data_IF_729499976542
#
_entry.id   IF_729499976542
#
_cell.length_a   1.000
_cell.length_b   1.000
_cell.length_c   1.000
_cell.angle_alpha   90.00
_cell.angle_beta   90.00
_cell.angle_gamma   90.00
#
_symmetry.space_group_name_H-M   'P 1'
#
loop_
_entity.id
_entity.type
_entity.pdbx_description
1 polymer ?
#
# COMPACT_ATOMS: atom_id res chain seq x y z
N UNK A 1 7.25 -1.99 -5.72
CA UNK A 1 6.58 -3.38 -5.01
C UNK A 1 6.64 -4.78 -5.10
N UNK A 2 6.57 -5.34 -6.28
CA UNK A 2 6.97 -6.19 -6.46
C UNK A 2 7.87 -7.72 -6.38
N UNK A 3 9.11 -6.30 -6.10
CA UNK A 3 10.50 -6.99 -5.59
C UNK A 3 11.01 -7.26 -4.30
N UNK A 4 9.66 -6.76 -3.42
CA UNK A 4 9.45 -6.57 -1.82
C UNK A 4 9.30 -8.28 -1.15
N UNK A 5 10.39 -9.14 -1.28
CA UNK A 5 9.89 -10.69 -0.33
C UNK A 5 11.05 -10.93 0.91
N UNK A 6 10.13 -11.89 1.75
CA UNK A 6 11.15 -12.53 2.83
C UNK A 6 12.24 -13.38 2.55
N UNK A 7 13.50 -12.61 3.06
CA UNK A 7 14.51 -13.48 2.28
C UNK A 7 14.93 -14.49 3.24
N UNK A 8 14.05 -14.99 4.48
CA UNK A 8 13.93 -16.35 5.05
C UNK A 8 12.75 -17.78 4.36
N UNK A 9 11.55 -17.22 4.09
CA UNK A 9 10.68 -17.92 3.67
C UNK A 9 10.13 -17.35 3.03
N UNK A 10 10.46 -18.42 1.67
CA UNK A 10 9.53 -18.04 0.22
C UNK A 10 8.37 -18.14 0.28
N UNK A 11 7.99 -18.67 1.25
CA UNK A 11 6.28 -19.60 1.27
C UNK A 11 5.20 -18.37 2.35
N UNK A 12 5.81 -17.36 2.51
CA UNK A 12 5.58 -16.09 3.61
C UNK A 12 4.29 -15.85 2.96
N UNK A 13 2.81 -15.85 3.80
CA UNK A 13 1.64 -15.54 3.49
C UNK A 13 2.03 -13.86 2.56
N UNK A 14 2.54 -13.26 3.21
CA UNK A 14 2.64 -11.74 2.53
C UNK A 14 3.72 -11.60 1.64
N UNK A 15 3.70 -11.66 0.79
CA UNK A 15 4.85 -11.58 -0.67
C UNK A 15 3.93 -11.35 -2.10
N UNK A 16 4.91 -10.55 -2.91
CA UNK A 16 4.47 -9.77 -4.02
C UNK A 16 3.33 -10.19 -5.20
N UNK A 17 3.38 -11.58 -4.85
CA UNK A 17 2.22 -12.50 -5.38
C UNK A 17 0.52 -12.29 -5.51
N UNK A 18 0.58 -11.77 -4.20
CA UNK A 18 -0.88 -11.16 -3.72
C UNK A 18 -0.97 -9.78 -4.79
N UNK A 19 -0.45 -9.24 -4.46
CA UNK A 19 -0.95 -7.87 -5.98
C UNK A 19 -1.08 -8.14 -6.89
N UNK A 20 -0.02 -8.93 -7.70
CA UNK A 20 0.15 -9.83 -8.92
C UNK A 20 -1.35 -10.23 -9.08
N UNK A 21 -1.20 -11.41 -8.65
CA UNK A 21 -3.01 -12.01 -8.81
C UNK A 21 -3.67 -11.49 -8.58
N UNK A 22 -3.84 -10.47 -7.59
CA UNK A 22 -5.42 -9.66 -7.46
C UNK A 22 -5.55 -8.45 -9.06
N UNK A 23 -4.52 -8.07 -9.19
CA UNK A 23 -4.38 -7.06 -10.48
C UNK A 23 -4.49 -7.77 -11.75
N UNK A 24 -4.21 -9.25 -11.81
CA UNK A 24 -4.23 -10.08 -12.89
C UNK A 24 -5.95 -10.73 -12.98
N UNK A 25 -6.50 -10.73 -11.35
CA UNK A 25 -8.01 -11.20 -11.60
C UNK A 25 -8.85 -10.09 -11.90
N UNK A 26 -8.37 -8.38 -11.35
CA UNK A 26 -9.25 -7.54 -11.79
C UNK A 26 -9.35 -7.33 -13.52
N UNK A 27 -7.70 -7.10 -13.91
CA UNK A 27 -8.03 -7.56 -15.80
C UNK A 27 -8.62 -8.96 -16.12
N UNK A 28 -8.92 -9.88 -15.58
CA UNK A 28 -9.58 -10.84 -16.13
C UNK A 28 -11.37 -10.34 -16.08
N UNK A 29 -11.70 -9.53 -15.32
CA UNK A 29 -13.28 -9.42 -14.99
C UNK A 29 -13.59 -7.96 -15.89
N UNK A 30 -12.02 -7.30 -16.56
CA UNK A 30 -12.66 -6.24 -17.03
C UNK A 30 -13.06 -4.72 -16.10
N UNK A 31 -12.31 -5.08 -14.85
CA UNK A 31 -12.60 -4.07 -13.76
C UNK A 31 -11.66 -2.61 -13.99
N UNK A 32 -10.55 -3.11 -14.45
CA UNK A 32 -9.27 -2.50 -14.48
C UNK A 32 -9.60 -0.86 -15.70
N UNK A 33 -10.49 -2.24 -16.89
CA UNK A 33 -10.89 -0.87 -18.02
C UNK A 33 -11.60 -0.01 -17.26
N UNK A 34 -12.28 -0.12 -16.47
CA UNK A 34 -13.74 0.97 -15.80
C UNK A 34 -12.96 1.97 -15.05
N UNK A 35 -11.56 1.76 -14.31
CA UNK A 35 -10.91 2.31 -13.51
C UNK A 35 -10.82 3.46 -13.64
N UNK A 36 -10.46 4.53 -13.28
CA UNK A 36 -9.98 5.68 -13.29
C UNK A 36 -8.32 5.50 -12.80
N UNK A 37 -7.06 5.49 -13.77
CA UNK A 37 -6.28 5.68 -13.24
C UNK A 37 -5.17 6.94 -12.27
N UNK A 38 -4.93 6.74 -11.26
CA UNK A 38 -4.04 7.41 -10.84
C UNK A 38 -2.71 7.11 -10.57
N UNK A 39 -1.85 7.82 -10.99
CA UNK A 39 -0.32 7.71 -10.71
C UNK A 39 0.20 7.40 -9.62
N UNK A 40 0.80 6.24 -8.82
CA UNK A 40 1.44 6.51 -8.04
C UNK A 40 2.53 7.28 -8.11
N UNK A 41 3.22 7.67 -6.69
CA UNK A 41 4.20 8.68 -6.26
C UNK A 41 4.58 7.51 -5.00
N UNK A 42 5.90 8.56 -4.98
CA UNK A 42 6.43 8.20 -3.40
C UNK A 42 6.03 9.41 -2.38
N UNK A 43 5.77 9.24 -1.02
CA UNK A 43 5.19 10.18 -0.08
C UNK A 43 6.23 11.28 -0.03
N UNK A 44 6.37 12.32 0.08
CA UNK A 44 7.00 13.49 1.00
C UNK A 44 7.22 13.21 2.55
N UNK A 45 8.70 13.68 2.83
CA UNK A 45 8.66 13.72 4.44
C UNK A 45 7.75 14.36 4.94
N UNK A 46 7.43 15.68 4.60
CA UNK A 46 6.27 16.31 5.24
C UNK A 46 5.21 15.08 5.51
N UNK A 47 4.68 14.62 4.64
CA UNK A 47 3.36 13.68 4.75
C UNK A 47 3.59 13.00 5.81
N UNK A 48 5.17 12.63 5.99
CA UNK A 48 4.97 11.23 7.31
C UNK A 48 5.54 11.91 8.63
N UNK A 49 6.27 12.94 8.80
CA UNK A 49 6.79 13.76 9.72
C UNK A 49 5.61 13.61 10.82
N UNK A 50 4.52 14.07 10.57
CA UNK A 50 3.54 14.05 11.56
C UNK A 50 2.96 12.85 11.79
N UNK A 51 3.02 11.92 11.23
CA UNK A 51 3.08 10.19 12.12
C UNK A 51 3.44 8.96 12.35
N UNK A 52 5.10 9.98 12.02
CA UNK A 52 6.55 9.19 12.97
C UNK A 52 7.21 9.76 12.95
N UNK A 53 8.05 8.80 14.09
CA UNK A 53 9.10 9.62 14.51
C UNK A 53 10.56 10.12 13.53
N UNK A 54 11.11 11.15 13.42
CA UNK A 54 12.26 11.12 12.59
C UNK A 54 13.37 9.76 13.49
N UNK A 55 13.41 9.58 14.15
CA UNK A 55 14.48 7.90 14.28
C UNK A 55 13.44 7.20 13.83
N UNK A 56 12.63 6.45 13.67
CA UNK A 56 11.76 5.55 12.81
C UNK A 56 12.02 5.76 11.03
N UNK A 57 11.53 7.39 10.57
CA UNK A 57 11.78 7.39 9.19
C UNK A 57 12.98 7.62 8.89
N UNK A 58 14.03 8.06 9.47
CA UNK A 58 15.76 7.59 9.24
C UNK A 58 15.87 6.42 9.51
N UNK A 59 15.64 5.02 10.50
CA UNK A 59 15.85 3.62 10.48
C UNK A 59 15.22 3.11 9.00
N UNK A 60 14.60 3.80 8.37
CA UNK A 60 13.12 2.47 7.45
C UNK A 60 14.07 3.01 6.12
N UNK A 61 14.69 4.72 5.81
CA UNK A 61 15.38 5.20 4.82
C UNK A 61 17.01 4.42 4.94
N UNK A 62 17.82 3.95 6.09
CA UNK A 62 18.90 3.56 5.95
C UNK A 62 19.14 1.49 5.59
N UNK A 63 17.52 1.04 5.36
CA UNK A 63 17.33 -0.40 5.41
C UNK A 63 17.67 -0.94 4.29
N UNK A 64 17.35 -0.24 3.03
CA UNK A 64 17.99 -0.46 1.52
C UNK A 64 19.49 -0.10 1.31
N UNK A 65 20.39 0.24 2.42
CA UNK A 65 21.91 -0.04 2.64
C UNK A 65 22.54 -1.14 3.43
N UNK A 66 21.65 -1.85 4.34
CA UNK A 66 21.87 -3.08 5.01
C UNK A 66 21.86 -4.63 4.35
N UNK A 67 22.85 -5.29 4.55
CA UNK A 67 22.93 -6.91 4.18
C UNK A 67 21.39 -7.57 4.49
N UNK A 68 20.87 -8.53 3.85
CA UNK A 68 20.17 -9.38 4.47
C UNK A 68 19.96 -9.92 6.00
N UNK A 69 21.26 -10.20 5.99
CA UNK A 69 21.43 -11.36 8.01
C UNK A 69 20.85 -9.82 8.43
N UNK A 70 21.75 -8.69 8.56
CA UNK A 70 21.32 -7.36 9.52
C UNK A 70 20.32 -6.79 9.42
N UNK A 71 19.13 -7.31 8.14
CA UNK A 71 17.94 -6.87 8.27
C UNK A 71 16.95 -8.14 9.36
N UNK A 72 17.66 -9.41 9.19
CA UNK A 72 17.28 -10.21 9.27
C UNK A 72 17.03 -10.24 11.31
N UNK A 73 18.25 -9.55 11.84
CA UNK A 73 18.39 -9.09 13.05
C UNK A 73 17.62 -8.13 13.47
N UNK A 74 17.62 -7.21 12.58
CA UNK A 74 16.49 -5.75 12.90
C UNK A 74 15.28 -6.17 12.78
N UNK A 75 14.34 -6.95 12.44
CA UNK A 75 12.94 -7.36 11.90
C UNK A 75 13.24 -7.95 13.40
N UNK A 76 13.69 -8.67 14.26
CA UNK A 76 13.56 -9.86 15.56
C UNK A 76 12.77 -9.00 16.70
N UNK A 77 13.47 -7.50 16.28
CA UNK A 77 12.59 -6.58 17.35
C UNK A 77 11.20 -5.98 16.89
N UNK A 78 10.52 -6.63 16.44
CA UNK A 78 9.41 -6.08 15.43
C UNK A 78 8.79 -7.63 15.68
N UNK A 79 7.20 -7.19 15.98
CA UNK A 79 6.13 -8.39 16.31
C UNK A 79 5.46 -8.37 14.22
N UNK A 80 5.99 -9.81 14.04
CA UNK A 80 5.35 -10.24 13.02
C UNK A 80 5.51 -9.21 11.56
N UNK A 81 6.71 -8.94 11.28
CA UNK A 81 7.15 -7.75 10.35
C UNK A 81 8.83 -8.47 9.90
N UNK A 82 9.08 -8.88 8.22
CA UNK A 82 9.88 -8.88 7.88
C UNK A 82 10.53 -7.56 7.28
N UNK A 83 11.63 -7.30 6.69
CA UNK A 83 12.50 -6.29 6.49
C UNK A 83 13.23 -6.54 5.32
N UNK A 84 13.40 -5.96 4.21
CA UNK A 84 13.99 -5.95 2.82
C UNK A 84 14.51 -4.96 2.42
N UNK A 85 15.32 -4.74 1.67
CA UNK A 85 16.34 -3.58 1.13
C UNK A 85 15.44 -2.55 0.79
N UNK A 86 14.07 -2.92 0.08
CA UNK A 86 13.39 -2.46 -0.82
C UNK A 86 12.14 -2.28 0.02
N UNK A 87 11.78 -2.26 1.48
CA UNK A 87 10.69 -2.20 2.64
C UNK A 87 10.37 -0.70 2.37
N UNK A 88 11.28 0.06 2.85
CA UNK A 88 10.59 1.69 2.48
C UNK A 88 10.37 2.05 1.23
N UNK A 89 10.99 1.65 -0.03
CA UNK A 89 10.78 2.10 -1.19
C UNK A 89 8.97 2.08 -1.22
N UNK A 90 8.27 0.68 -1.17
CA UNK A 90 7.34 -0.35 -1.54
C UNK A 90 6.65 0.53 0.12
N UNK A 91 6.80 0.97 1.04
CA UNK A 91 5.88 1.93 2.10
C UNK A 91 5.98 3.34 1.23
N UNK A 92 6.63 4.04 1.05
CA UNK A 92 7.14 5.41 0.77
C UNK A 92 5.94 5.42 -0.59
N UNK A 93 5.84 4.21 -1.81
CA UNK A 93 4.90 4.17 -2.93
C UNK A 93 3.07 4.21 -2.06
N UNK A 94 3.41 3.38 -1.27
CA UNK A 94 2.25 2.77 -0.78
C UNK A 94 1.44 4.42 -0.64
N UNK A 95 2.05 4.69 0.86
CA UNK A 95 2.10 5.99 1.25
C UNK A 95 1.74 7.27 0.40
N UNK A 96 2.51 7.36 -0.77
CA UNK A 96 2.12 8.57 -1.68
C UNK A 96 1.02 8.38 -2.52
N UNK A 97 0.66 6.62 -2.76
CA UNK A 97 -0.26 6.21 -3.54
C UNK A 97 -1.72 6.43 -3.01
N UNK A 98 -1.66 6.67 -2.01
CA UNK A 98 -2.67 6.95 -0.82
C UNK A 98 -3.15 8.36 -0.95
N UNK A 99 -2.15 8.75 -0.89
CA UNK A 99 -2.23 10.48 -0.94
C UNK A 99 -2.40 11.06 -2.04
N UNK A 100 -1.89 10.37 -3.49
CA UNK A 100 -2.31 11.04 -4.77
C UNK A 100 -4.21 10.48 -5.15
N UNK A 101 -4.55 9.47 -4.80
CA UNK A 101 -5.78 9.14 -4.32
C UNK A 101 -6.80 10.06 -3.88
N UNK A 102 -6.73 10.01 -3.02
CA UNK A 102 -6.90 11.67 -1.63
C UNK A 102 -7.07 13.02 -2.38
N UNK A 103 -5.91 12.95 -2.94
CA UNK A 103 -6.34 14.12 -3.86
C UNK A 103 -6.98 14.51 -5.16
N UNK A 104 -6.62 12.93 -5.59
CA UNK A 104 -7.20 13.14 -6.86
C UNK A 104 -9.12 13.41 -6.80
N UNK A 105 -9.63 12.68 -5.44
CA UNK A 105 -11.19 12.67 -5.05
C UNK A 105 -11.26 14.22 -4.44
N UNK A 106 -10.48 15.02 -4.11
CA UNK A 106 -10.66 16.02 -3.17
C UNK A 106 -10.95 17.22 -4.62
N UNK A 107 -10.18 16.94 -5.90
CA UNK A 107 -10.08 17.80 -6.60
C UNK A 107 -11.31 17.75 -7.92
N UNK A 108 -12.18 16.89 -7.67
CA UNK A 108 -13.07 16.55 -7.78
C UNK A 108 -14.27 16.54 -7.37
N UNK A 109 -15.39 16.70 -7.74
CA UNK A 109 -16.51 16.45 -7.21
C UNK A 109 -17.59 14.95 -7.37
N UNK A 110 -16.69 14.03 -7.16
CA UNK A 110 -16.68 12.47 -7.25
C UNK A 110 -16.87 11.78 -6.23
N UNK A 111 -17.66 10.34 -5.83
CA UNK A 111 -17.56 9.29 -4.74
C UNK A 111 -16.76 8.43 -5.33
N UNK A 112 -15.42 7.54 -4.53
CA UNK A 112 -14.98 6.83 -5.24
C UNK A 112 -15.13 5.88 -4.29
N UNK A 113 -14.67 4.59 -4.30
CA UNK A 113 -14.56 3.62 -3.27
C UNK A 113 -12.89 2.55 -3.67
N UNK A 114 -12.30 2.95 -2.47
CA UNK A 114 -10.52 2.02 -2.58
C UNK A 114 -10.92 0.44 -2.61
N UNK A 115 -10.27 -0.42 -3.48
CA UNK A 115 -10.37 -1.45 -3.32
C UNK A 115 -8.91 -1.65 -2.95
N UNK A 116 -8.42 -1.59 -2.14
CA UNK A 116 -7.16 -2.19 -1.45
C UNK A 116 -7.49 -3.70 -0.44
N UNK A 117 -6.67 -4.24 -0.95
CA UNK A 117 -6.63 -5.48 -0.31
C UNK A 117 -6.18 -5.63 1.33
N UNK A 118 -6.94 -4.66 2.21
CA UNK A 118 -6.32 -5.01 3.28
C UNK A 118 -5.67 -6.22 4.31
N UNK A 119 -4.66 -6.46 4.96
CA UNK A 119 -4.13 -7.02 5.92
C UNK A 119 -5.34 -6.09 7.01
N UNK A 120 -6.05 -7.22 7.83
CA UNK A 120 -7.17 -7.00 8.62
C UNK A 120 -7.50 -5.43 9.44
N UNK A 121 -8.76 -4.78 9.31
CA UNK A 121 -9.75 -4.16 10.50
C UNK A 121 -10.35 -3.30 10.23
N UNK A 122 -12.01 -3.79 10.03
CA UNK A 122 -12.88 -2.67 10.33
C UNK A 122 -13.27 -2.68 11.10
N UNK A 123 -13.87 -1.78 11.59
CA UNK A 123 -14.65 -1.44 12.76
C UNK A 123 -14.94 0.21 12.24
N UNK A 124 -16.00 0.87 11.53
CA UNK A 124 -16.81 2.39 11.74
C UNK A 124 -18.01 1.94 10.98
N UNK A 125 -19.00 1.43 12.35
CA UNK A 125 -20.15 1.94 10.87
C UNK A 125 -21.03 3.51 11.97
N UNK A 126 -21.72 3.83 10.59
CA UNK A 126 -22.61 5.15 10.64
C UNK A 126 -23.50 4.75 9.40
N UNK A 127 -24.72 3.98 9.32
CA UNK A 127 -25.85 4.00 8.53
C UNK A 127 -25.71 5.42 7.89
N UNK A 128 -25.89 5.48 6.64
CA UNK A 128 -26.93 6.28 5.51
C UNK A 128 -26.89 4.96 4.85
N UNK A 129 -28.72 5.21 4.33
CA UNK A 129 -29.10 4.72 3.05
C UNK A 129 -29.04 5.79 2.03
N UNK A 130 -28.00 5.27 0.72
CA UNK A 130 -27.81 6.37 -0.20
C UNK A 130 -27.98 5.05 -1.66
N UNK A 131 -28.88 5.49 -2.46
CA UNK A 131 -29.11 5.16 -4.06
C UNK A 131 -27.93 4.30 -4.52
N UNK A 132 -27.85 3.00 -4.79
CA UNK A 132 -26.80 2.03 -5.70
C UNK A 132 -27.69 2.01 -6.48
N UNK A 133 -27.02 3.27 -7.47
CA UNK A 133 -27.16 2.81 -9.40
C UNK A 133 -25.97 3.53 -10.09
N UNK A 134 -24.59 3.71 -9.22
CA UNK A 134 -23.56 3.88 -10.35
C UNK A 134 -22.47 2.87 -9.56
N UNK A 135 -22.22 1.95 -10.20
CA UNK A 135 -21.21 0.75 -10.13
C UNK A 135 -20.01 1.57 -9.49
N UNK A 136 -19.59 1.52 -8.07
CA UNK A 136 -17.97 1.68 -7.82
C UNK A 136 -16.56 1.51 -8.78
N UNK A 137 -16.77 2.79 -8.92
CA UNK A 137 -15.34 2.97 -9.81
C UNK A 137 -14.49 2.89 -9.43
N UNK A 138 -13.55 1.53 -9.04
CA UNK A 138 -12.55 1.02 -7.98
C UNK A 138 -11.18 1.97 -8.66
N UNK A 139 -10.62 1.92 -8.22
CA UNK A 139 -9.30 3.03 -8.02
C UNK A 139 -7.99 1.91 -8.06
N UNK A 140 -7.17 1.55 -8.63
CA UNK A 140 -5.98 0.31 -8.72
C UNK A 140 -4.87 1.32 -8.45
N UNK A 141 -3.62 1.32 -7.70
CA UNK A 141 -2.62 1.77 -7.41
C UNK A 141 -1.73 1.06 -8.12
N UNK A 142 -1.15 1.17 -8.91
CA UNK A 142 -0.22 0.85 -9.86
C UNK A 142 1.23 1.02 -9.61
#
# INVERSE_FOLDING_TARGET
MLGHFNYEDQTHPERPDRIRVIYKRLQEFGIIDRCYRVKARQSILSELEDLHSPKHLRMMAELSSKKPDELTVLQENYNSVYLHRHTNDAALIAAGSVVALKLSVLDGDRSFDLVNAKPARYHCTSQHEDRFSEVPRVVIIA
#
